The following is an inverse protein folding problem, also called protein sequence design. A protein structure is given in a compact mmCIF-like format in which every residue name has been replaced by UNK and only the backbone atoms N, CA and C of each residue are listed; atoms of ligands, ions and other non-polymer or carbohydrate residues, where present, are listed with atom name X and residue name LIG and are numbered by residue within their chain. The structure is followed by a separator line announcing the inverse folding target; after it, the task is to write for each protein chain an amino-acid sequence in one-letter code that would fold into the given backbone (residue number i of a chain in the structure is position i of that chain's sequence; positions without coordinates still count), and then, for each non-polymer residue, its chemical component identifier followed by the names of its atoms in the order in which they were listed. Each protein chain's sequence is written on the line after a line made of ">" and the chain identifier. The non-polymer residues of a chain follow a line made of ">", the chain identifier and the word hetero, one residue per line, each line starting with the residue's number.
data_IF_697734186626
#
_entry.id   IF_697734186626
#
_cell.length_a   1.000
_cell.length_b   1.000
_cell.length_c   1.000
_cell.angle_alpha   90.00
_cell.angle_beta   90.00
_cell.angle_gamma   90.00
#
_symmetry.space_group_name_H-M   'P 1'
#
loop_
_entity.id
_entity.type
_entity.pdbx_description
1 polymer ?
#
# COMPACT_ATOMS: atom_id res chain seq x y z
N UNK A 1 -7.09 20.66 -28.46
CA UNK A 1 -6.62 21.05 -27.63
C UNK A 1 -5.53 20.40 -27.09
N UNK A 2 -4.29 20.72 -27.44
CA UNK A 2 -3.22 19.94 -26.50
C UNK A 2 -3.39 20.71 -24.93
N UNK A 3 -3.81 19.70 -24.05
CA UNK A 3 -3.27 20.59 -22.89
C UNK A 3 -1.85 20.15 -22.46
N UNK A 4 -0.57 20.98 -22.47
CA UNK A 4 0.80 20.91 -22.03
C UNK A 4 0.41 21.06 -21.14
N UNK A 5 0.39 19.72 -19.85
CA UNK A 5 0.48 20.00 -18.54
C UNK A 5 2.34 20.70 -18.39
N UNK A 6 2.55 21.45 -17.86
CA UNK A 6 3.39 22.19 -17.38
C UNK A 6 4.56 20.87 -16.51
N UNK A 7 5.45 20.18 -17.06
CA UNK A 7 5.88 19.83 -15.93
C UNK A 7 6.28 19.78 -14.66
N UNK A 8 5.49 20.22 -13.42
CA UNK A 8 6.29 20.71 -12.73
C UNK A 8 7.45 20.00 -11.90
N UNK A 9 8.64 20.84 -11.89
CA UNK A 9 9.75 20.78 -11.65
C UNK A 9 10.09 20.10 -10.12
N UNK A 10 10.40 18.70 -10.68
CA UNK A 10 9.89 18.12 -9.09
C UNK A 10 9.43 16.58 -8.83
N UNK A 11 8.96 16.00 -10.24
CA UNK A 11 8.41 15.12 -10.25
C UNK A 11 9.63 13.94 -9.89
N UNK A 12 11.05 13.70 -10.15
CA UNK A 12 11.14 13.21 -9.70
C UNK A 12 11.56 12.45 -7.48
N UNK A 13 11.09 13.90 -6.81
CA UNK A 13 11.74 13.86 -5.89
C UNK A 13 9.81 13.51 -5.35
N UNK A 14 9.21 14.08 -6.18
CA UNK A 14 8.04 13.57 -4.91
C UNK A 14 7.38 11.89 -5.93
N UNK A 15 7.90 11.45 -7.00
CA UNK A 15 7.76 9.95 -7.46
C UNK A 15 8.50 9.00 -6.06
N UNK A 16 9.37 9.48 -5.68
CA UNK A 16 10.27 8.46 -4.88
C UNK A 16 9.53 8.45 -3.59
N UNK A 17 9.02 9.28 -3.30
CA UNK A 17 8.17 9.71 -1.70
C UNK A 17 6.65 8.84 -1.87
N UNK A 18 6.06 8.90 -3.69
CA UNK A 18 5.13 7.73 -3.62
C UNK A 18 5.53 6.31 -3.18
N UNK A 19 6.61 5.73 -4.43
CA UNK A 19 7.41 4.57 -4.12
C UNK A 19 7.63 4.41 -3.10
N UNK A 20 8.08 5.22 -1.47
CA UNK A 20 8.34 5.35 -0.21
C UNK A 20 7.14 4.41 0.47
N UNK A 21 6.25 5.44 0.74
CA UNK A 21 5.63 5.82 1.15
C UNK A 21 4.47 3.90 0.46
N UNK A 22 4.18 3.85 -0.55
CA UNK A 22 3.61 2.19 -0.79
C UNK A 22 4.83 1.42 -0.72
N UNK A 23 5.60 1.23 -0.22
CA UNK A 23 6.16 -0.30 0.10
C UNK A 23 6.30 0.28 1.90
N UNK A 24 6.42 1.21 2.66
CA UNK A 24 6.21 1.39 4.12
C UNK A 24 4.43 0.82 3.99
N UNK A 25 4.00 0.74 3.32
CA UNK A 25 2.46 0.41 3.39
C UNK A 25 2.08 -1.07 3.53
N UNK A 26 3.10 -1.49 2.45
CA UNK A 26 2.95 -2.99 1.71
C UNK A 26 3.97 -3.29 2.49
N UNK A 27 4.97 -3.00 3.69
CA UNK A 27 5.61 -3.87 4.38
C UNK A 27 4.72 -3.76 5.50
N UNK A 28 4.12 -2.53 6.21
CA UNK A 28 3.39 -2.35 7.91
C UNK A 28 2.11 -3.23 7.51
N UNK A 29 1.44 -3.55 6.25
CA UNK A 29 0.36 -4.84 5.83
C UNK A 29 0.95 -5.88 5.83
N UNK A 30 2.05 -6.41 5.77
CA UNK A 30 3.11 -7.91 4.95
C UNK A 30 3.12 -8.49 6.95
N UNK A 31 3.54 -7.22 7.87
CA UNK A 31 4.03 -7.08 9.36
C UNK A 31 2.82 -7.70 9.80
N UNK A 32 1.68 -7.10 10.05
CA UNK A 32 0.27 -7.41 10.31
C UNK A 32 -0.33 -8.67 10.16
N UNK A 33 0.25 -8.84 8.78
CA UNK A 33 -0.41 -10.67 8.52
C UNK A 33 0.73 -11.80 9.12
N UNK A 34 1.84 -11.20 9.00
CA UNK A 34 2.76 -12.06 9.99
C UNK A 34 2.46 -12.03 11.23
N UNK A 35 2.37 -11.02 11.92
CA UNK A 35 1.98 -11.01 13.21
C UNK A 35 0.29 -11.63 13.12
N UNK A 36 -0.51 -11.85 12.62
CA UNK A 36 -2.08 -12.56 12.80
C UNK A 36 -1.75 -14.19 12.43
N UNK A 37 -0.93 -14.57 11.84
CA UNK A 37 -0.57 -15.86 11.30
C UNK A 37 0.35 -16.69 12.31
N UNK A 38 1.26 -16.22 12.83
CA UNK A 38 2.30 -16.22 14.17
C UNK A 38 1.66 -16.72 15.36
N UNK A 39 0.37 -15.38 15.84
CA UNK A 39 -0.27 -15.74 16.70
C UNK A 39 -1.23 -16.30 16.59
N UNK A 40 -1.56 -17.19 16.12
CA UNK A 40 -2.75 -18.36 15.79
C UNK A 40 -3.97 -17.63 15.79
N UNK A 41 -4.26 -16.09 15.40
CA UNK A 41 -5.70 -15.36 15.71
C UNK A 41 -6.50 -15.90 15.08
N UNK A 42 -6.60 -16.60 13.85
CA UNK A 42 -7.48 -17.22 13.62
C UNK A 42 -8.18 -18.13 13.90
N UNK A 43 -7.38 -19.03 15.01
CA UNK A 43 -8.16 -20.23 16.06
C UNK A 43 -8.81 -19.23 17.28
N UNK A 44 -7.70 -18.47 17.94
CA UNK A 44 -8.33 -18.12 18.76
C UNK A 44 -8.17 -16.25 18.76
N UNK A 45 -9.71 -16.07 18.16
CA UNK A 45 -10.45 -14.19 17.95
C UNK A 45 -10.54 -13.63 19.08
N UNK A 46 -10.93 -14.06 20.03
CA UNK A 46 -11.11 -13.30 21.46
C UNK A 46 -9.52 -13.05 21.89
N UNK A 47 -8.42 -13.21 21.51
CA UNK A 47 -7.46 -12.60 22.55
C UNK A 47 -7.02 -11.58 21.80
N UNK A 48 -6.40 -10.76 22.66
CA UNK A 48 -6.22 -9.10 22.37
C UNK A 48 -4.83 -9.41 21.28
N UNK A 49 -4.55 -8.27 20.31
CA UNK A 49 -3.65 -8.52 19.50
C UNK A 49 -2.09 -8.15 20.82
N UNK A 50 -1.14 -8.76 20.61
CA UNK A 50 0.00 -8.46 21.62
C UNK A 50 0.38 -6.93 21.39
N UNK A 51 1.04 -6.63 22.28
CA UNK A 51 1.90 -5.21 22.57
C UNK A 51 2.42 -4.93 21.17
N UNK A 52 3.38 -5.96 21.27
CA UNK A 52 4.96 -5.53 19.88
C UNK A 52 4.34 -5.63 18.48
N UNK A 53 2.57 -6.01 18.40
CA UNK A 53 1.90 -6.04 16.96
C UNK A 53 0.79 -4.86 16.86
N UNK A 54 0.79 -3.85 18.00
CA UNK A 54 0.37 -2.69 17.65
C UNK A 54 0.45 -1.66 16.78
N UNK A 55 1.88 -1.68 16.21
CA UNK A 55 2.09 -0.75 15.04
C UNK A 55 1.23 -0.91 14.01
N UNK A 56 0.74 -2.41 13.49
CA UNK A 56 0.03 -2.79 13.00
C UNK A 56 -1.27 -2.26 12.96
N UNK A 57 -1.75 -2.33 13.35
CA UNK A 57 -3.30 -1.11 13.80
C UNK A 57 -3.67 -0.31 13.31
N UNK A 58 -2.46 0.42 12.51
CA UNK A 58 -2.34 1.23 12.21
C UNK A 58 -2.36 1.54 10.62
N UNK A 59 -1.44 0.63 10.40
CA UNK A 59 -1.57 -0.24 9.15
C UNK A 59 -2.04 -0.57 8.59
N UNK A 60 -3.22 -1.72 8.97
CA UNK A 60 -4.43 -2.23 9.10
C UNK A 60 -5.95 -1.19 8.64
N UNK A 61 -5.73 -0.52 9.82
CA UNK A 61 -6.84 0.31 10.28
C UNK A 61 -6.44 1.57 8.97
N UNK A 62 -5.61 2.47 8.78
CA UNK A 62 -5.19 3.25 8.07
C UNK A 62 -4.81 3.27 6.72
N UNK A 63 -3.73 2.43 6.66
CA UNK A 63 -3.06 1.83 5.37
C UNK A 63 -3.79 1.86 4.02
N UNK A 64 -5.00 1.84 3.89
CA UNK A 64 -5.70 1.63 3.03
C UNK A 64 -5.86 3.05 2.45
N UNK A 65 -6.22 4.24 2.85
CA UNK A 65 -6.25 5.65 2.95
C UNK A 65 -4.98 5.68 1.78
N UNK A 66 -3.75 5.84 2.26
CA UNK A 66 -2.19 6.46 1.63
C UNK A 66 -2.08 5.70 0.67
N UNK A 67 -2.38 3.91 0.63
CA UNK A 67 -2.43 2.97 -0.45
C UNK A 67 -3.01 3.61 -1.36
N UNK A 68 -4.36 4.06 -1.12
CA UNK A 68 -5.23 4.18 -2.20
C UNK A 68 -4.89 5.60 -3.47
N UNK A 69 -4.34 6.71 -2.14
CA UNK A 69 -4.11 8.02 -2.68
C UNK A 69 -3.05 7.66 -3.65
N UNK A 70 -1.79 6.77 -2.99
CA UNK A 70 -0.85 6.46 -3.80
C UNK A 70 -1.05 5.62 -5.28
N UNK A 71 -1.79 4.96 -5.05
CA UNK A 71 -2.21 4.20 -6.55
C UNK A 71 -2.69 5.58 -7.50
N UNK A 72 -3.69 6.56 -7.20
CA UNK A 72 -4.33 7.36 -7.61
C UNK A 72 -3.17 8.22 -8.50
N UNK A 73 -2.09 8.60 -7.83
CA UNK A 73 -0.86 9.51 -8.16
C UNK A 73 -0.27 8.38 -9.18
N UNK A 74 0.32 7.37 -8.56
CA UNK A 74 0.71 6.56 -10.00
C UNK A 74 0.19 6.04 -10.88
N UNK A 75 -0.74 5.35 -10.98
CA UNK A 75 -1.90 5.21 -12.09
C UNK A 75 -1.44 5.92 -13.41
N UNK A 76 -1.53 7.59 -13.66
CA UNK A 76 -1.47 8.61 -14.51
C UNK A 76 -0.03 8.15 -14.87
N UNK A 77 1.11 8.67 -14.17
CA UNK A 77 2.44 8.12 -14.31
C UNK A 77 2.52 6.63 -15.29
N UNK A 78 2.15 6.10 -14.86
CA UNK A 78 1.98 4.47 -15.16
C UNK A 78 1.38 4.37 -16.46
N UNK A 79 0.61 5.26 -16.92
CA UNK A 79 -0.16 5.36 -18.47
C UNK A 79 0.56 5.74 -19.33
N UNK A 80 0.82 7.08 -19.00
CA UNK A 80 1.71 8.04 -19.86
C UNK A 80 3.28 7.15 -20.59
N UNK A 81 3.07 7.35 -22.42
CA UNK A 81 4.06 6.87 -22.97
C UNK A 81 5.38 7.50 -22.27
N UNK A 82 5.43 8.95 -22.56
CA UNK A 82 6.34 9.79 -22.20
C UNK A 82 7.38 9.40 -20.97
N UNK A 83 6.66 9.17 -20.00
CA UNK A 83 7.48 8.91 -18.33
C UNK A 83 7.87 7.31 -19.05
N UNK A 84 6.94 6.57 -19.22
CA UNK A 84 7.90 5.18 -19.43
C UNK A 84 9.08 4.41 -20.52
N UNK A 85 9.41 5.75 -21.60
CA UNK A 85 10.76 5.97 -22.30
C UNK A 85 11.95 6.74 -21.32
N UNK A 86 11.59 8.05 -20.79
CA UNK A 86 12.45 8.43 -20.01
C UNK A 86 12.91 8.31 -18.83
N UNK A 87 12.23 7.27 -18.27
CA UNK A 87 12.38 6.43 -16.88
C UNK A 87 12.53 5.24 -16.20
N UNK A 88 13.85 4.83 -16.40
CA UNK A 88 13.61 3.47 -15.88
C UNK A 88 12.80 2.52 -14.59
N UNK A 89 12.94 3.87 -13.83
CA UNK A 89 11.89 3.70 -12.62
C UNK A 89 10.76 3.53 -12.63
N UNK A 90 10.17 3.58 -13.86
CA UNK A 90 8.55 3.30 -13.79
C UNK A 90 8.76 1.95 -13.73
N UNK A 91 9.26 0.71 -14.02
CA UNK A 91 9.30 -0.69 -13.72
C UNK A 91 9.13 -1.02 -12.00
N UNK A 92 9.85 -0.24 -11.59
CA UNK A 92 9.73 -0.26 -10.24
C UNK A 92 8.62 0.31 -9.32
N UNK A 93 8.29 1.52 -9.89
CA UNK A 93 6.70 2.57 -9.41
C UNK A 93 5.67 1.16 -10.06
N UNK A 94 5.64 0.68 -11.17
CA UNK A 94 4.93 -0.59 -11.65
C UNK A 94 4.48 -1.80 -10.53
N UNK A 95 5.86 -1.92 -9.97
CA UNK A 95 5.60 -3.36 -9.76
C UNK A 95 5.19 -2.87 -8.05
N UNK A 96 6.04 -1.76 -7.63
CA UNK A 96 5.29 -1.35 -5.92
C UNK A 96 3.94 -1.42 -5.89
N UNK A 97 3.31 -0.39 -7.03
CA UNK A 97 1.73 -0.38 -7.44
C UNK A 97 0.90 -1.62 -7.40
N UNK A 98 1.64 -2.79 -8.22
CA UNK A 98 1.09 -4.17 -8.41
C UNK A 98 0.35 -4.52 -6.93
N UNK A 99 1.89 -4.35 -6.43
CA UNK A 99 1.75 -5.09 -5.04
C UNK A 99 0.83 -4.38 -3.88
N UNK A 100 0.58 -3.11 -3.98
CA UNK A 100 -0.12 -2.58 -3.55
C UNK A 100 -1.84 -2.68 -3.61
N UNK A 101 -2.09 -2.97 -4.99
CA UNK A 101 -3.19 -3.09 -5.71
C UNK A 101 -3.71 -4.32 -5.09
N UNK A 102 -2.61 -5.68 -5.03
CA UNK A 102 -3.01 -6.99 -4.73
C UNK A 102 -2.98 -6.89 -2.89
N UNK A 103 -2.44 -5.95 -2.30
CA UNK A 103 -2.80 -5.67 -0.85
C UNK A 103 -4.35 -5.03 -0.79
N UNK A 104 -4.38 -3.95 -1.19
CA UNK A 104 -5.82 -3.98 -1.21
C UNK A 104 -6.97 -4.81 -1.58
N UNK A 105 -6.83 -5.69 -2.68
CA UNK A 105 -7.97 -6.46 -3.18
C UNK A 105 -8.23 -7.46 -1.90
N UNK A 106 -6.92 -8.16 -1.44
CA UNK A 106 -6.98 -8.66 0.39
C UNK A 106 -7.77 -8.38 1.49
N UNK A 107 -7.09 -6.94 1.26
CA UNK A 107 -8.17 -6.04 2.23
C UNK A 107 -9.56 -6.30 2.07
N UNK A 108 -9.84 -6.17 1.15
CA UNK A 108 -11.31 -6.23 0.30
C UNK A 108 -12.09 -7.77 0.66
N UNK A 109 -11.33 -8.81 0.71
CA UNK A 109 -11.96 -10.01 1.06
C UNK A 109 -12.18 -10.58 2.36
N UNK A 110 -13.57 -11.66 2.45
CA UNK A 110 -13.27 -12.14 4.13
C UNK A 110 -11.94 -12.59 4.78
N UNK A 111 -10.74 -12.95 4.55
CA UNK A 111 -9.54 -12.79 5.04
C UNK A 111 -8.66 -11.91 6.00
N UNK A 112 -9.30 -10.38 4.59
CA UNK A 112 -8.85 -9.54 5.25
C UNK A 112 -9.33 -8.72 6.36
N UNK A 113 -11.10 -8.94 6.43
CA UNK A 113 -11.88 -8.17 7.39
C UNK A 113 -11.72 -9.32 8.18
N UNK A 114 -11.16 -10.53 8.54
CA UNK A 114 -10.87 -10.67 10.02
C UNK A 114 -9.44 -10.65 10.78
N UNK A 115 -8.52 -10.56 9.59
CA UNK A 115 -7.78 -9.39 9.86
C UNK A 115 -7.87 -7.89 10.28
N UNK A 116 -8.69 -7.64 10.04
CA UNK A 116 -9.20 -6.14 10.75
C UNK A 116 -9.89 -6.08 12.10
N UNK A 117 -10.86 -7.15 11.72
CA UNK A 117 -11.66 -7.19 13.08
C UNK A 117 -10.37 -7.24 14.17
N UNK A 118 -9.89 -8.60 14.22
CA UNK A 118 -9.08 -8.86 15.30
C UNK A 118 -7.93 -7.84 15.74
N UNK A 119 -7.96 -6.75 14.99
CA UNK A 119 -6.65 -5.46 15.37
C UNK A 119 -7.49 -4.48 15.75
N UNK A 120 -9.06 -4.29 14.93
CA UNK A 120 -9.53 -3.15 15.57
C UNK A 120 -10.63 -2.95 16.79
N UNK A 121 -10.95 -4.52 16.63
CA UNK A 121 -12.36 -4.94 17.62
C UNK A 121 -11.74 -5.35 18.40
#
# INVERSE_FOLDING_TARGET
>A
MQTTVERPAGVGRSMWAVVWVQVLVVLAYTYAVVAYLVTDAAYFPEQAPPAWSWPAVAAVGVGFIPGLLCLLVALPLLASADFRAEHRQWRLLGTVSAANVIMLLVMATPPGWELFDWYVG
#
